data_IF_718668201831
#
_entry.id   IF_718668201831
#
_cell.length_a   1.000
_cell.length_b   1.000
_cell.length_c   1.000
_cell.angle_alpha   90.00
_cell.angle_beta   90.00
_cell.angle_gamma   90.00
#
_symmetry.space_group_name_H-M   'P 1'
#
loop_
_entity.id
_entity.type
_entity.pdbx_description
1 polymer ?
#
# COMPACT_ATOMS: atom_id res chain seq x y z
N UNK A 1 -6.13 -14.52 -7.65
CA UNK A 1 -6.57 -13.58 -6.37
C UNK A 1 -5.69 -12.73 -5.58
N UNK A 2 -4.64 -12.75 -5.65
CA UNK A 2 -3.63 -12.12 -4.66
C UNK A 2 -3.31 -10.86 -4.67
N UNK A 3 -3.44 -10.58 -6.59
CA UNK A 3 -2.96 -9.34 -6.87
C UNK A 3 -4.33 -8.16 -7.13
N UNK A 4 -5.57 -8.93 -6.54
CA UNK A 4 -6.39 -7.97 -5.87
C UNK A 4 -6.07 -7.78 -4.51
N UNK A 5 -5.72 -8.39 -3.89
CA UNK A 5 -5.05 -8.16 -2.36
C UNK A 5 -3.83 -7.31 -2.21
N UNK A 6 -2.72 -7.42 -2.85
CA UNK A 6 -1.85 -6.60 -3.34
C UNK A 6 -2.05 -5.19 -3.80
N UNK A 7 -3.21 -4.81 -4.58
CA UNK A 7 -3.71 -3.68 -4.99
C UNK A 7 -4.47 -2.84 -3.86
N UNK A 8 -5.34 -3.29 -3.30
CA UNK A 8 -6.12 -2.97 -1.97
C UNK A 8 -5.49 -2.60 -0.45
N UNK A 9 -4.32 -3.39 -0.60
CA UNK A 9 -3.21 -2.58 0.56
C UNK A 9 -2.55 -1.75 0.20
N UNK A 10 -1.86 -1.46 -1.09
CA UNK A 10 -1.92 -0.12 -1.75
C UNK A 10 -2.47 0.70 -1.61
N UNK A 11 -3.89 0.63 -2.26
CA UNK A 11 -4.87 1.53 -1.89
C UNK A 11 -5.10 2.08 -0.85
N UNK A 12 -5.58 1.22 0.48
CA UNK A 12 -5.83 1.27 1.77
C UNK A 12 -4.89 2.20 2.59
N UNK A 13 -3.64 1.85 2.33
CA UNK A 13 -2.29 2.24 3.19
C UNK A 13 -2.04 3.71 2.63
N UNK A 14 -2.33 4.22 1.35
CA UNK A 14 -2.07 5.57 0.82
C UNK A 14 -2.97 6.19 1.39
N UNK A 15 -4.33 6.40 0.96
CA UNK A 15 -5.66 6.80 1.11
C UNK A 15 -5.75 6.82 3.23
N UNK A 16 -4.68 6.09 4.12
CA UNK A 16 -5.31 6.19 5.52
C UNK A 16 -4.11 7.32 5.80
N UNK A 17 -3.16 7.30 5.44
CA UNK A 17 -2.10 8.01 5.47
C UNK A 17 -2.25 9.44 5.12
N UNK A 18 -3.56 9.60 3.19
CA UNK A 18 -2.95 10.61 3.27
C UNK A 18 -4.34 11.36 3.69
N UNK A 19 -5.57 10.59 4.22
CA UNK A 19 -6.77 11.40 5.12
C UNK A 19 -6.19 12.00 6.42
N UNK A 20 -5.12 11.47 6.92
CA UNK A 20 -4.72 11.32 8.44
C UNK A 20 -2.89 12.85 8.34
N UNK A 21 -2.46 12.87 7.19
CA UNK A 21 -1.76 13.73 7.12
C UNK A 21 -2.19 15.17 5.78
N UNK A 22 -2.73 15.02 5.40
CA UNK A 22 -3.19 15.67 4.08
C UNK A 22 -2.23 16.05 2.96
N UNK A 23 -1.30 14.67 2.89
CA UNK A 23 0.25 15.19 1.84
C UNK A 23 -0.18 13.96 1.14
N UNK A 24 -0.15 14.25 0.02
CA UNK A 24 0.11 12.81 -1.10
C UNK A 24 1.51 12.21 -1.18
N UNK A 25 2.56 13.05 -1.07
CA UNK A 25 3.51 12.60 -1.28
C UNK A 25 4.37 11.76 -0.13
N UNK A 26 3.87 12.17 1.01
CA UNK A 26 4.16 10.95 2.26
C UNK A 26 3.15 9.98 1.88
N UNK A 27 2.35 9.96 1.67
CA UNK A 27 0.96 8.82 1.45
C UNK A 27 1.47 7.49 0.55
N UNK A 28 1.84 8.46 -0.74
CA UNK A 28 2.14 7.75 -2.14
C UNK A 28 3.62 6.50 -1.51
N UNK A 29 4.75 7.58 -0.47
CA UNK A 29 5.84 6.80 -0.45
C UNK A 29 5.63 5.58 0.67
N UNK A 30 4.75 5.57 1.65
CA UNK A 30 4.20 4.81 2.63
C UNK A 30 3.22 3.83 1.61
N UNK A 31 2.08 3.99 0.77
CA UNK A 31 1.61 3.16 0.07
C UNK A 31 3.05 2.21 -0.61
N UNK A 32 3.81 2.65 -1.05
CA UNK A 32 4.63 1.70 -2.02
C UNK A 32 5.59 1.24 -1.21
N UNK A 33 6.02 1.74 -0.29
CA UNK A 33 6.55 0.81 0.80
C UNK A 33 5.66 -0.56 1.08
N UNK A 34 4.29 -0.17 1.26
CA UNK A 34 3.42 -1.35 2.00
C UNK A 34 3.53 -2.38 1.09
N UNK A 35 3.11 -2.01 -0.50
CA UNK A 35 2.85 -2.37 -1.59
C UNK A 35 4.36 -3.27 -2.15
N UNK A 36 5.33 -3.07 -2.09
CA UNK A 36 6.75 -3.90 -2.26
C UNK A 36 6.97 -5.59 -0.76
N UNK A 37 6.36 -4.84 0.42
CA UNK A 37 5.90 -5.62 1.23
C UNK A 37 5.09 -7.04 1.16
N UNK A 38 3.89 -6.10 1.03
CA UNK A 38 2.98 -7.16 0.12
C UNK A 38 3.35 -8.25 -1.12
N UNK A 39 3.86 -7.36 -2.20
CA UNK A 39 4.45 -8.40 -3.16
C UNK A 39 5.41 -9.21 -2.61
N UNK A 40 6.06 -9.27 -1.39
CA UNK A 40 7.27 -10.17 -0.99
C UNK A 40 6.48 -10.99 -0.21
N UNK A 41 4.96 -10.91 0.71
CA UNK A 41 4.77 -11.68 1.43
C UNK A 41 3.56 -12.79 0.33
N UNK A 42 3.05 -11.99 -0.47
CA UNK A 42 2.48 -13.05 -1.82
C UNK A 42 3.08 -14.28 -2.49
N UNK A 43 4.24 -13.91 -2.42
CA UNK A 43 5.34 -14.45 -3.23
C UNK A 43 5.65 -15.69 -2.96
N UNK A 44 5.61 -15.68 -1.04
CA UNK A 44 5.93 -16.46 0.06
C UNK A 44 4.77 -17.47 0.17
N UNK A 45 3.57 -17.09 0.03
CA UNK A 45 2.50 -17.78 0.59
C UNK A 45 1.76 -18.83 -0.92
#
# INVERSE_FOLDING_TARGET
MEWLIVALLFAVSSIGVYVLTSSLLPALFVGVLVWVVAIGVVAML
#
